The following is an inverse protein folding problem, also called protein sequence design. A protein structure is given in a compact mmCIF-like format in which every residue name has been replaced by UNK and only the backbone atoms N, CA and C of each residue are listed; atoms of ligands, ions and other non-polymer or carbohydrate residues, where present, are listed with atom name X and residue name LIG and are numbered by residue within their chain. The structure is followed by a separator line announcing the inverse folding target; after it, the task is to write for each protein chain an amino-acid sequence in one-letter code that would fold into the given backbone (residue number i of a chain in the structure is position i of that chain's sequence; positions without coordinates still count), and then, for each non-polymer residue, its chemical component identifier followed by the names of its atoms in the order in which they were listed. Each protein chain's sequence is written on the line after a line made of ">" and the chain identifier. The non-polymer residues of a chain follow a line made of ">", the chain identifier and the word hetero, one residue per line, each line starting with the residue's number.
data_IF_262658937286
#
_entry.id   IF_262658937286
#
_cell.length_a   1.000
_cell.length_b   1.000
_cell.length_c   1.000
_cell.angle_alpha   90.00
_cell.angle_beta   90.00
_cell.angle_gamma   90.00
#
_symmetry.space_group_name_H-M   'P 1'
#
loop_
_entity.id
_entity.type
_entity.pdbx_description
1 polymer ?
#
# COMPACT_ATOMS: atom_id res chain seq x y z
N UNK A 1 0.21 24.93 13.07
CA UNK A 1 1.09 24.25 14.07
C UNK A 1 2.19 24.38 12.51
N UNK A 2 3.10 24.89 12.61
CA UNK A 2 4.13 24.70 11.43
C UNK A 2 5.29 23.79 11.45
N UNK A 3 5.53 22.29 11.19
CA UNK A 3 6.22 21.42 11.25
C UNK A 3 7.21 22.04 10.29
N UNK A 4 8.93 22.74 11.26
CA UNK A 4 10.01 23.04 11.03
C UNK A 4 10.51 21.93 10.54
N UNK A 5 10.71 21.74 9.23
CA UNK A 5 12.08 20.81 8.76
C UNK A 5 13.23 21.53 8.71
N UNK A 6 13.82 21.05 9.63
CA UNK A 6 15.31 20.98 9.52
C UNK A 6 16.02 19.95 8.77
N UNK A 7 16.67 19.95 7.58
CA UNK A 7 17.29 19.06 7.10
C UNK A 7 18.85 18.81 8.14
N UNK A 8 18.98 18.52 9.26
CA UNK A 8 20.30 18.42 9.80
C UNK A 8 20.60 17.36 9.61
N UNK A 9 21.65 16.83 8.56
CA UNK A 9 22.17 16.15 8.46
C UNK A 9 23.90 15.95 9.03
N UNK A 10 24.16 16.60 9.97
CA UNK A 10 25.39 17.02 10.66
C UNK A 10 25.05 16.83 11.90
N UNK A 11 25.67 15.20 12.02
CA UNK A 11 26.24 14.71 13.65
C UNK A 11 24.81 14.52 14.58
N UNK A 12 23.90 14.46 15.32
CA UNK A 12 23.02 14.77 15.66
C UNK A 12 23.41 14.07 17.06
N UNK A 13 22.92 14.97 18.34
CA UNK A 13 23.45 14.97 19.24
C UNK A 13 22.97 13.50 19.89
N UNK A 14 23.39 13.24 21.09
CA UNK A 14 22.95 12.01 21.85
C UNK A 14 21.54 11.67 21.60
N UNK A 15 20.86 12.84 22.76
CA UNK A 15 19.86 13.45 22.93
C UNK A 15 18.21 13.15 21.60
N UNK A 16 19.21 13.80 20.59
CA UNK A 16 18.20 14.03 19.10
C UNK A 16 18.26 12.77 18.36
N UNK A 17 19.48 11.74 18.55
CA UNK A 17 19.09 10.14 17.91
C UNK A 17 18.01 9.50 18.75
N UNK A 18 18.03 9.82 20.53
CA UNK A 18 16.66 8.92 21.13
C UNK A 18 15.74 9.77 20.66
N UNK A 19 14.91 10.77 20.76
CA UNK A 19 13.79 11.40 19.89
C UNK A 19 13.54 10.96 18.32
N UNK A 20 14.64 10.82 18.13
CA UNK A 20 14.13 10.07 16.70
C UNK A 20 13.78 8.65 16.45
N UNK A 21 14.26 7.78 17.37
CA UNK A 21 13.93 6.57 18.22
C UNK A 21 12.76 6.46 18.43
N UNK A 22 12.22 7.34 19.37
CA UNK A 22 11.16 7.50 20.11
C UNK A 22 10.30 7.64 19.12
N UNK A 23 10.36 8.57 18.49
CA UNK A 23 8.97 8.95 17.34
C UNK A 23 8.89 7.64 16.28
N UNK A 24 10.17 6.90 15.79
CA UNK A 24 9.96 5.73 15.48
C UNK A 24 9.17 4.68 15.80
N UNK A 25 9.74 4.21 16.99
CA UNK A 25 8.82 3.75 17.63
C UNK A 25 7.65 3.65 18.27
N UNK A 26 7.15 4.97 18.01
CA UNK A 26 5.84 5.69 18.51
C UNK A 26 5.01 4.99 16.80
N UNK A 27 5.76 5.41 15.68
CA UNK A 27 4.86 4.96 14.36
C UNK A 27 4.99 3.87 14.13
N UNK A 28 5.83 2.71 14.61
CA UNK A 28 6.16 1.64 14.48
C UNK A 28 4.59 0.53 15.28
N UNK A 29 4.62 1.11 16.64
CA UNK A 29 3.31 0.32 17.35
C UNK A 29 2.15 0.82 16.75
N UNK A 30 1.86 1.65 16.29
CA UNK A 30 0.94 1.56 15.44
C UNK A 30 0.29 1.41 13.63
N UNK A 31 1.77 0.82 13.25
CA UNK A 31 1.51 0.17 12.53
C UNK A 31 1.24 -0.95 12.17
N UNK A 32 0.68 -1.55 10.80
CA UNK A 32 0.45 -2.50 10.37
C UNK A 32 1.22 -3.05 8.89
N UNK A 33 2.14 -2.01 8.37
CA UNK A 33 2.79 -2.48 7.29
C UNK A 33 4.17 -1.48 7.22
N UNK A 34 5.04 -2.06 6.81
CA UNK A 34 6.43 -1.37 7.13
C UNK A 34 7.20 -1.46 5.70
N UNK A 35 7.32 -0.43 4.63
CA UNK A 35 7.53 -0.82 3.19
C UNK A 35 9.18 0.06 3.01
N UNK A 36 10.39 -0.68 2.66
CA UNK A 36 11.26 -0.32 2.27
C UNK A 36 11.89 -0.09 1.09
N UNK A 37 12.65 0.87 0.18
CA UNK A 37 12.56 0.68 -1.23
C UNK A 37 13.98 1.87 -1.09
N UNK A 38 14.44 0.69 -1.85
CA UNK A 38 16.44 1.83 -2.72
C UNK A 38 15.78 2.64 -3.65
N UNK A 39 16.58 3.84 -2.85
CA UNK A 39 16.64 5.47 -3.76
C UNK A 39 18.11 5.99 -4.40
N UNK A 40 18.45 5.19 -5.56
CA UNK A 40 19.46 5.47 -6.27
C UNK A 40 19.21 6.62 -7.14
N UNK A 41 19.46 8.53 -7.51
CA UNK A 41 19.80 9.08 -8.26
C UNK A 41 18.38 9.76 -8.65
N UNK A 42 17.41 9.38 -7.68
CA UNK A 42 16.21 10.38 -7.78
C UNK A 42 16.06 11.97 -7.60
N UNK A 43 15.35 12.72 -8.48
CA UNK A 43 15.63 14.28 -8.53
C UNK A 43 14.59 14.21 -7.23
N UNK A 44 14.69 15.26 -7.50
CA UNK A 44 14.34 16.24 -5.79
C UNK A 44 12.63 16.64 -6.37
N UNK A 45 12.64 17.04 -7.33
CA UNK A 45 11.03 16.91 -8.09
C UNK A 45 10.18 15.65 -7.63
N UNK A 46 10.91 14.74 -7.97
CA UNK A 46 10.19 13.39 -7.96
C UNK A 46 9.81 12.87 -6.90
N UNK A 47 10.94 12.90 -5.65
CA UNK A 47 10.68 13.13 -4.26
C UNK A 47 9.63 13.84 -3.69
N UNK A 48 9.74 15.52 -4.25
CA UNK A 48 8.73 15.88 -3.80
C UNK A 48 7.09 15.21 -4.22
N UNK A 49 6.90 14.89 -5.37
CA UNK A 49 5.43 14.26 -5.57
C UNK A 49 5.25 12.81 -4.89
N UNK A 50 6.43 12.17 -4.47
CA UNK A 50 6.13 11.20 -3.82
C UNK A 50 5.97 10.85 -2.68
N UNK A 51 6.31 12.13 -1.53
CA UNK A 51 6.21 12.86 -0.44
C UNK A 51 4.64 13.01 -0.70
N UNK A 52 3.81 13.86 -1.62
CA UNK A 52 2.99 14.79 -1.52
C UNK A 52 1.57 13.21 -1.61
N UNK A 53 1.88 12.24 -2.64
CA UNK A 53 1.24 11.06 -2.46
C UNK A 53 0.91 10.09 -1.62
N UNK A 54 2.48 9.78 -0.15
CA UNK A 54 2.64 9.81 0.58
C UNK A 54 1.18 10.82 1.76
N UNK A 55 1.64 11.61 1.73
CA UNK A 55 0.76 12.10 2.58
C UNK A 55 -0.81 12.14 2.57
N UNK A 56 -1.30 12.27 1.33
CA UNK A 56 -2.91 11.90 0.75
C UNK A 56 -3.11 10.80 0.62
N UNK A 57 -2.22 9.93 0.85
CA UNK A 57 -2.83 8.20 1.47
C UNK A 57 -2.43 8.00 2.84
N UNK A 58 -2.14 8.92 3.58
CA UNK A 58 -1.76 8.20 5.37
C UNK A 58 -0.74 8.07 5.51
N UNK A 59 0.68 7.72 4.71
CA UNK A 59 1.83 6.99 4.38
C UNK A 59 2.93 8.02 5.45
N UNK A 60 3.37 7.43 6.32
CA UNK A 60 4.24 8.32 7.14
C UNK A 60 5.94 7.66 6.07
N UNK A 61 6.06 9.09 5.33
CA UNK A 61 7.32 8.56 4.56
C UNK A 61 8.38 9.50 5.00
N UNK A 62 9.61 8.56 5.34
CA UNK A 62 11.02 9.11 5.89
C UNK A 62 12.33 8.72 5.34
N UNK A 63 13.33 9.30 5.14
CA UNK A 63 14.52 8.31 5.27
C UNK A 63 15.19 8.61 6.49
N UNK A 64 15.33 7.79 7.06
CA UNK A 64 16.12 7.55 8.32
C UNK A 64 17.82 6.60 8.45
N UNK A 65 18.11 7.58 9.16
CA UNK A 65 19.70 6.41 8.90
C UNK A 65 19.01 4.69 9.60
N UNK A 66 19.49 3.79 9.05
CA UNK A 66 19.30 2.11 9.28
C UNK A 66 19.57 2.42 10.57
N UNK A 67 21.01 2.13 11.42
CA UNK A 67 21.45 1.89 12.65
C UNK A 67 20.58 2.06 13.73
N UNK A 68 19.51 3.25 13.39
CA UNK A 68 18.32 4.25 14.69
C UNK A 68 17.35 3.62 14.31
N UNK A 69 16.68 3.10 12.96
CA UNK A 69 15.78 2.11 12.61
C UNK A 69 15.95 0.68 13.26
N UNK A 70 17.07 0.62 12.65
CA UNK A 70 17.61 -1.21 13.17
C UNK A 70 17.22 -1.15 15.21
N UNK A 71 17.75 -0.26 15.98
CA UNK A 71 17.51 0.03 16.97
C UNK A 71 15.97 0.06 17.65
N UNK A 72 15.20 0.97 17.08
CA UNK A 72 13.44 0.96 17.21
C UNK A 72 12.90 -0.02 16.93
N UNK A 73 13.16 -0.99 15.73
CA UNK A 73 12.91 -2.38 15.33
C UNK A 73 12.97 -3.62 16.77
N UNK A 74 14.16 -3.65 17.13
CA UNK A 74 14.65 -4.67 18.24
C UNK A 74 13.60 -5.18 19.05
N UNK A 75 12.77 -4.34 19.21
CA UNK A 75 11.54 -4.56 20.60
C UNK A 75 10.23 -4.54 19.82
N UNK A 76 10.17 -5.09 18.30
CA UNK A 76 8.77 -4.73 17.49
C UNK A 76 8.56 -5.86 16.86
N UNK A 77 7.36 -6.35 16.26
CA UNK A 77 7.05 -7.65 15.60
C UNK A 77 7.61 -7.65 13.94
N UNK A 78 8.97 -6.54 13.72
CA UNK A 78 9.03 -6.36 12.69
C UNK A 78 10.87 -6.41 12.52
N UNK A 79 11.47 -7.24 13.83
CA UNK A 79 12.79 -7.66 14.25
C UNK A 79 13.10 -8.45 12.55
N UNK A 80 12.39 -9.17 11.95
CA UNK A 80 12.78 -10.16 10.56
C UNK A 80 13.31 -8.77 9.74
N UNK A 81 13.36 -7.91 9.42
CA UNK A 81 13.65 -6.83 9.01
C UNK A 81 15.12 -6.37 8.24
N UNK A 82 15.61 -6.69 10.28
CA UNK A 82 17.31 -5.82 10.26
C UNK A 82 18.07 -6.43 9.18
N UNK A 83 17.88 -7.74 8.18
CA UNK A 83 19.20 -8.15 7.15
C UNK A 83 18.75 -7.19 6.24
N UNK A 84 17.56 -6.82 5.88
CA UNK A 84 17.56 -6.42 4.29
C UNK A 84 17.70 -4.79 4.58
N UNK A 85 18.02 -4.61 5.70
CA UNK A 85 18.29 -2.57 6.14
C UNK A 85 19.72 -2.21 5.92
N UNK A 86 20.15 -2.83 4.31
CA UNK A 86 21.07 -2.09 4.06
C UNK A 86 21.30 -0.97 3.24
N UNK A 87 22.18 0.07 2.44
CA UNK A 87 21.70 0.49 1.57
C UNK A 87 21.05 2.21 2.14
N UNK A 88 21.05 2.78 0.83
CA UNK A 88 20.22 4.44 1.06
C UNK A 88 18.72 3.87 0.93
N UNK A 89 17.97 3.58 1.75
CA UNK A 89 16.68 3.27 2.24
C UNK A 89 15.79 4.22 2.08
N UNK A 90 14.43 4.24 1.85
CA UNK A 90 13.40 5.45 2.40
C UNK A 90 12.30 4.20 2.61
N UNK A 91 11.89 4.47 4.25
CA UNK A 91 11.17 3.83 4.99
C UNK A 91 9.78 4.32 4.74
N UNK A 92 8.57 3.48 4.50
CA UNK A 92 6.88 4.19 4.31
C UNK A 92 6.68 2.84 5.42
N UNK A 93 5.92 3.78 6.44
CA UNK A 93 5.20 3.37 7.35
C UNK A 93 3.58 3.66 7.22
N UNK A 94 2.63 2.48 7.40
CA UNK A 94 1.30 2.91 7.36
C UNK A 94 0.37 1.86 8.53
N UNK A 95 -0.37 2.49 9.19
CA UNK A 95 -1.67 1.80 9.77
C UNK A 95 -2.45 0.64 8.76
N UNK A 96 -2.56 0.84 7.31
CA UNK A 96 -3.19 0.34 6.29
C UNK A 96 -2.11 -0.70 5.76
N UNK A 97 -2.39 -1.92 6.00
CA UNK A 97 -1.17 -3.06 4.91
C UNK A 97 -1.18 -3.02 3.80
N UNK A 98 -2.17 -1.91 2.80
CA UNK A 98 -1.82 -2.18 1.64
C UNK A 98 -1.11 -0.51 1.23
N UNK A 99 -1.55 0.53 1.77
CA UNK A 99 -1.84 1.58 1.56
C UNK A 99 0.27 2.40 0.78
N UNK A 100 0.81 1.24 2.03
CA UNK A 100 2.48 2.14 1.70
C UNK A 100 2.86 1.65 0.22
N UNK A 101 2.35 0.11 0.08
CA UNK A 101 3.18 -0.56 -1.15
C UNK A 101 2.46 -0.03 -2.14
N UNK A 102 1.29 0.14 -2.46
CA UNK A 102 0.74 1.14 -3.34
C UNK A 102 1.25 2.28 -3.51
N UNK A 103 1.46 3.09 -2.57
CA UNK A 103 2.44 4.04 -3.29
C UNK A 103 3.61 3.77 -3.50
N UNK A 104 4.21 2.88 -3.04
CA UNK A 104 6.12 2.70 -3.51
C UNK A 104 5.99 1.82 -4.93
N UNK A 105 4.87 1.13 -5.00
CA UNK A 105 4.68 0.31 -6.20
C UNK A 105 3.91 1.02 -7.18
N UNK A 106 3.69 2.39 -7.36
CA UNK A 106 2.45 3.42 -8.21
C UNK A 106 4.04 3.91 -8.47
N UNK A 107 4.84 4.21 -7.42
CA UNK A 107 5.78 5.18 -8.22
C UNK A 107 7.09 4.30 -8.55
N UNK A 108 7.20 3.42 -8.14
CA UNK A 108 8.01 2.95 -8.90
C UNK A 108 8.08 1.86 -10.39
N UNK A 109 6.56 2.31 -10.66
CA UNK A 109 6.21 2.09 -11.85
C UNK A 109 6.37 3.55 -13.16
N UNK A 110 6.51 4.70 -12.34
CA UNK A 110 6.46 5.77 -13.22
C UNK A 110 8.23 6.05 -13.22
N UNK A 111 8.90 5.41 -12.42
CA UNK A 111 10.24 6.28 -11.79
C UNK A 111 11.03 4.49 -11.55
N UNK A 112 11.87 4.23 -12.62
CA UNK A 112 12.82 3.11 -12.51
C UNK A 112 13.68 2.67 -11.29
N UNK A 113 13.94 4.24 -10.78
CA UNK A 113 15.10 4.76 -9.92
C UNK A 113 15.02 4.29 -8.41
N UNK A 114 13.38 4.18 -7.96
CA UNK A 114 13.51 3.39 -6.98
C UNK A 114 13.12 1.74 -6.69
N UNK A 115 13.74 0.98 -6.05
CA UNK A 115 13.55 -0.14 -5.61
C UNK A 115 13.11 -0.55 -5.00
N UNK A 116 12.04 -1.71 -4.91
CA UNK A 116 11.09 -2.18 -3.67
C UNK A 116 12.46 -3.50 -3.27
N UNK A 117 12.52 -3.47 -2.44
CA UNK A 117 13.42 -3.72 -1.55
C UNK A 117 13.35 -5.30 -0.69
N UNK A 118 12.61 -4.83 0.23
CA UNK A 118 11.45 -5.89 1.16
C UNK A 118 10.39 -5.33 1.99
N UNK A 119 9.34 -5.76 2.38
CA UNK A 119 8.52 -5.12 3.37
C UNK A 119 8.52 -6.08 4.51
N UNK A 120 7.82 -5.37 5.29
CA UNK A 120 7.38 -6.38 6.54
C UNK A 120 5.74 -6.05 6.92
N UNK A 121 5.08 -7.12 7.17
CA UNK A 121 3.73 -7.42 8.11
C UNK A 121 3.95 -7.49 9.37
N UNK A 122 3.59 -7.29 10.21
CA UNK A 122 3.29 -8.32 11.77
C UNK A 122 3.31 -9.70 11.57
N UNK A 123 4.68 -10.37 11.76
CA UNK A 123 4.72 -11.85 11.69
C UNK A 123 5.16 -12.58 10.30
N UNK A 124 5.32 -11.66 8.98
CA UNK A 124 5.94 -12.01 8.01
C UNK A 124 6.81 -10.31 6.91
N UNK A 125 7.78 -11.06 6.29
CA UNK A 125 8.61 -10.28 6.13
C UNK A 125 8.15 -11.09 4.20
N UNK A 126 8.03 -9.85 3.98
CA UNK A 126 7.73 -9.50 2.23
C UNK A 126 8.92 -9.66 0.88
N UNK A 127 9.16 -9.74 0.16
CA UNK A 127 10.15 -9.50 -0.92
C UNK A 127 9.65 -8.86 -1.79
N UNK A 128 10.35 -8.00 -2.69
CA UNK A 128 9.64 -7.34 -3.84
C UNK A 128 8.97 -7.97 -4.46
N UNK A 129 8.49 -9.23 -4.77
CA UNK A 129 7.18 -9.72 -5.37
C UNK A 129 5.99 -9.59 -4.19
N UNK A 130 6.49 -9.77 -3.31
CA UNK A 130 5.36 -9.81 -2.13
C UNK A 130 4.79 -8.74 -1.55
N UNK A 131 5.37 -7.64 -2.28
CA UNK A 131 5.17 -6.34 -2.62
C UNK A 131 4.60 -5.54 -3.59
N UNK A 132 4.68 -6.31 -4.58
CA UNK A 132 3.92 -5.97 -5.69
C UNK A 132 2.40 -7.10 -5.91
N UNK A 133 2.71 -7.60 -4.88
CA UNK A 133 0.89 -8.35 -4.73
C UNK A 133 -0.22 -8.02 -3.82
N UNK A 134 0.87 -7.41 -2.73
CA UNK A 134 -0.01 -6.46 -2.32
C UNK A 134 -0.24 -5.00 -2.38
N UNK A 135 0.66 -4.86 -3.61
CA UNK A 135 -0.01 -3.29 -3.96
C UNK A 135 -0.84 -3.61 -5.05
N UNK A 136 -1.44 -5.16 -5.76
CA UNK A 136 -2.59 -5.14 -6.39
C UNK A 136 -4.09 -5.49 -5.42
N UNK A 137 -3.47 -5.70 -4.52
CA UNK A 137 -4.88 -5.85 -3.32
C UNK A 137 -5.61 -4.38 -3.26
N UNK A 138 -7.03 -4.56 -3.68
CA UNK A 138 -7.96 -3.44 -3.17
C UNK A 138 -7.24 -3.08 -2.16
N UNK A 139 -8.20 -1.75 -1.34
CA UNK A 139 -8.44 -1.00 -0.26
C UNK A 139 -9.28 -2.05 0.50
N UNK A 140 -9.36 -1.68 1.91
CA UNK A 140 -9.84 -2.24 2.87
C UNK A 140 -11.52 -2.36 2.67
N UNK A 141 -11.73 -1.14 2.27
CA UNK A 141 -13.60 -0.81 1.82
C UNK A 141 -14.04 -1.62 0.90
N UNK A 142 -12.70 -1.63 -0.28
CA UNK A 142 -13.19 -2.72 -1.37
C UNK A 142 -13.44 -3.92 -1.24
N UNK A 143 -12.34 -4.19 -0.39
CA UNK A 143 -11.96 -5.95 0.21
C UNK A 143 -13.64 -6.38 1.33
N UNK A 144 -13.91 -5.19 2.43
CA UNK A 144 -15.30 -5.28 2.89
C UNK A 144 -16.40 -5.25 1.90
N UNK A 145 -16.64 -4.67 0.35
CA UNK A 145 -17.39 -4.71 -0.07
C UNK A 145 -17.98 -5.58 -0.97
N UNK A 146 -17.08 -6.07 -1.44
CA UNK A 146 -16.18 -7.69 -2.48
C UNK A 146 -16.74 -8.99 -1.78
N UNK A 147 -16.81 -8.89 -0.15
CA UNK A 147 -17.15 -9.65 0.95
C UNK A 147 -18.07 -9.98 0.55
N UNK A 148 -18.94 -8.07 0.98
CA UNK A 148 -20.19 -8.67 1.48
C UNK A 148 -21.09 -9.18 -0.13
N UNK A 149 -20.18 -8.31 -1.23
CA UNK A 149 -21.17 -8.74 -2.95
C UNK A 149 -20.68 -10.31 -3.01
N UNK A 150 -19.85 -11.07 -2.45
CA UNK A 150 -19.84 -12.33 -2.58
C UNK A 150 -20.69 -12.99 -1.52
N UNK A 151 -21.03 -12.82 -0.57
CA UNK A 151 -22.29 -13.01 0.27
C UNK A 151 -23.97 -13.31 -0.44
N UNK A 152 -23.89 -11.84 -1.39
CA UNK A 152 -25.31 -12.12 -1.56
C UNK A 152 -25.08 -12.48 -2.78
N UNK A 153 -24.07 -12.90 -3.54
CA UNK A 153 -24.18 -13.42 -5.08
C UNK A 153 -24.59 -15.00 -5.39
N UNK A 154 -24.54 -16.01 -4.29
CA UNK A 154 -25.84 -16.78 -4.50
C UNK A 154 -27.13 -16.75 -4.47
N UNK A 155 -27.83 -15.19 -3.59
CA UNK A 155 -29.22 -15.59 -3.74
C UNK A 155 -29.36 -14.32 -4.52
N UNK A 156 -28.66 -13.56 -5.17
CA UNK A 156 -29.25 -13.16 -6.44
C UNK A 156 -29.30 -13.60 -7.51
N UNK A 157 -27.94 -14.54 -7.48
CA UNK A 157 -27.97 -15.61 -8.68
C UNK A 157 -29.02 -16.30 -8.81
N UNK A 158 -29.68 -16.99 -7.58
CA UNK A 158 -30.88 -17.45 -7.63
C UNK A 158 -32.46 -17.21 -8.05
N UNK A 159 -32.35 -15.44 -7.69
CA UNK A 159 -33.25 -15.15 -8.39
C UNK A 159 -33.02 -15.03 -9.76
N UNK A 160 -31.87 -14.29 -10.01
CA UNK A 160 -31.77 -14.06 -11.81
C UNK A 160 -32.26 -15.59 -12.49
N UNK A 161 -31.93 -16.70 -11.79
CA UNK A 161 -32.17 -17.52 -12.65
C UNK A 161 -33.77 -18.25 -12.73
N UNK A 162 -34.34 -17.68 -11.71
CA UNK A 162 -36.24 -17.63 -11.55
C UNK A 162 -36.62 -16.49 -12.50
N UNK A 163 -35.74 -15.64 -13.07
CA UNK A 163 -36.34 -14.45 -13.62
C UNK A 163 -35.82 -14.26 -15.43
N UNK A 164 -34.89 -15.65 -15.32
CA UNK A 164 -34.68 -15.75 -16.83
C UNK A 164 -35.24 -16.50 -17.80
N UNK A 165 -36.25 -17.21 -17.22
CA UNK A 165 -37.32 -17.97 -17.93
C UNK A 165 -38.38 -16.80 -18.37
N UNK A 166 -38.65 -16.34 -18.09
CA UNK A 166 -39.72 -15.29 -18.50
C UNK A 166 -38.79 -14.69 -19.60
N UNK A 167 -37.77 -14.06 -18.96
CA UNK A 167 -37.06 -12.77 -19.71
C UNK A 167 -36.63 -13.76 -21.02
N UNK A 168 -36.36 -14.49 -21.21
CA UNK A 168 -35.97 -14.87 -22.46
C UNK A 168 -36.92 -15.34 -23.73
N UNK A 169 -38.27 -15.67 -22.67
CA UNK A 169 -39.24 -15.75 -23.38
C UNK A 169 -40.24 -14.64 -24.35
N UNK A 170 -39.97 -13.19 -23.38
CA UNK A 170 -39.99 -12.07 -23.84
C UNK A 170 -39.25 -11.61 -25.03
N UNK A 171 -37.66 -11.81 -24.85
CA UNK A 171 -36.85 -11.13 -25.50
C UNK A 171 -36.72 -12.40 -27.27
N UNK A 172 -37.20 -13.74 -27.06
CA UNK A 172 -37.71 -14.32 -28.31
C UNK A 172 -39.20 -14.21 -29.14
N UNK A 173 -39.57 -13.53 -28.43
CA UNK A 173 -40.90 -12.60 -28.99
C UNK A 173 -40.64 -11.35 -29.58
N UNK A 174 -39.72 -10.41 -28.87
CA UNK A 174 -39.23 -9.05 -29.63
C UNK A 174 -38.00 -9.30 -30.53
N UNK A 175 -37.42 -10.46 -30.48
CA UNK A 175 -36.65 -10.97 -32.01
C UNK A 175 -37.41 -11.61 -32.89
N UNK A 176 -38.31 -12.23 -32.77
CA UNK A 176 -39.29 -12.52 -34.00
C UNK A 176 -40.36 -11.30 -34.40
N UNK A 177 -40.24 -10.38 -33.39
CA UNK A 177 -41.21 -9.10 -34.22
C UNK A 177 -40.06 -8.03 -34.99
N UNK A 178 -39.04 -8.09 -34.42
CA UNK A 178 -37.75 -7.42 -35.44
C UNK A 178 -37.62 -8.32 -36.56
N UNK A 179 -37.81 -9.44 -36.14
CA UNK A 179 -37.35 -10.01 -38.41
C UNK A 179 -38.82 -10.00 -39.21
N UNK A 180 -39.98 -9.56 -38.55
CA UNK A 180 -40.80 -9.14 -39.24
C UNK A 180 -41.33 -7.81 -39.59
N UNK A 181 -40.71 -7.16 -38.59
CA UNK A 181 -40.31 -5.68 -39.09
C UNK A 181 -39.40 -5.14 -40.13
N UNK A 182 -38.24 -6.22 -40.14
CA UNK A 182 -36.69 -6.13 -41.18
C UNK A 182 -37.05 -6.82 -42.60
N UNK A 183 -38.64 -7.75 -42.71
CA UNK A 183 -38.76 -8.40 -43.77
C UNK A 183 -39.81 -7.64 -44.54
#
# INVERSE_FOLDING_TARGET
>A
MFFRWSVQTVSLNRNEKQVVIDEISAQLSEAQSIVVAEYRGIDVASVTVLRKKARESGVYLRVLKNTLVTRAIKDTNFQQLEDKLVGPLIYAISKDPVAAAKVLSSFAKENDKIVLKAGALPGSVLDSNGIKQLATMPSREELLSKLMGTMQAPIAKFVRTLNEVPTKFVRGLAAVRDQKEAA
#
